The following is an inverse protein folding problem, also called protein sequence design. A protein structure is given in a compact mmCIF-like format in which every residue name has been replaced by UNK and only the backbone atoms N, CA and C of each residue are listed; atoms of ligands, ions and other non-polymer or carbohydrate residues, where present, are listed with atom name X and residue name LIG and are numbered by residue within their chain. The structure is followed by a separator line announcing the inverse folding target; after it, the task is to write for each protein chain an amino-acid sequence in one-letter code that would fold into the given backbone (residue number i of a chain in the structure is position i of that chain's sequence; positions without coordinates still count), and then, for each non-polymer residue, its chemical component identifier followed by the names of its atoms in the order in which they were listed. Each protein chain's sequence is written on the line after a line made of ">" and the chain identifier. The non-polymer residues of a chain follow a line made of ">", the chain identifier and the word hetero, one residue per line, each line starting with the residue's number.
data_IF_467253374074
#
_entry.id   IF_467253374074
#
_cell.length_a   1.000
_cell.length_b   1.000
_cell.length_c   1.000
_cell.angle_alpha   90.00
_cell.angle_beta   90.00
_cell.angle_gamma   90.00
#
_symmetry.space_group_name_H-M   'P 1'
#
loop_
_entity.id
_entity.type
_entity.pdbx_description
1 polymer ?
#
# COMPACT_ATOMS: atom_id res chain seq x y z
N UNK A 1 -8.71 10.72 -4.85
CA UNK A 1 -9.84 9.99 -4.86
C UNK A 1 -9.90 8.78 -4.41
N UNK A 2 -10.98 8.08 -3.59
CA UNK A 2 -11.09 6.88 -3.39
C UNK A 2 -12.17 6.69 -4.06
N UNK A 3 -12.71 5.43 -4.20
CA UNK A 3 -14.11 4.54 -4.78
C UNK A 3 -14.70 3.81 -3.61
N UNK A 4 -16.16 4.03 -3.34
CA UNK A 4 -16.84 2.87 -2.48
C UNK A 4 -17.20 1.93 -3.46
N UNK A 5 -17.32 0.75 -3.49
CA UNK A 5 -17.56 -0.45 -3.72
C UNK A 5 -17.96 -1.44 -3.22
N UNK A 6 -19.12 -1.98 -3.47
CA UNK A 6 -19.68 -3.31 -2.92
C UNK A 6 -19.14 -5.18 -3.81
N UNK A 7 -18.92 -5.70 -3.02
CA UNK A 7 -18.42 -6.90 -3.46
C UNK A 7 -19.35 -7.94 -3.41
N UNK A 8 -19.33 -9.19 -4.47
CA UNK A 8 -20.33 -9.91 -4.67
C UNK A 8 -20.84 -10.74 -3.22
N UNK A 9 -20.31 -10.37 -2.12
CA UNK A 9 -21.03 -11.26 -0.40
C UNK A 9 -21.64 -9.60 0.06
N UNK A 10 -22.08 -9.07 -0.65
CA UNK A 10 -22.85 -7.87 -0.04
C UNK A 10 -21.85 -6.96 1.18
N UNK A 11 -20.38 -6.99 1.05
CA UNK A 11 -19.77 -6.00 1.87
C UNK A 11 -19.49 -4.72 1.24
N UNK A 12 -19.79 -3.59 1.90
CA UNK A 12 -18.96 -2.56 1.22
C UNK A 12 -17.59 -1.87 1.54
N UNK A 13 -16.30 -1.55 0.49
CA UNK A 13 -15.39 -1.11 0.78
C UNK A 13 -15.10 0.34 0.41
N UNK A 14 -14.32 0.94 0.92
CA UNK A 14 -13.51 2.26 0.39
C UNK A 14 -12.39 1.65 -0.15
N UNK A 15 -11.54 2.44 -1.61
CA UNK A 15 -10.60 1.47 -1.55
C UNK A 15 -9.60 3.07 -2.31
N UNK A 16 -8.41 3.48 -2.43
CA UNK A 16 -7.96 4.11 -3.19
C UNK A 16 -6.62 3.88 -3.30
N UNK A 17 -6.31 4.18 -4.90
CA UNK A 17 -4.83 3.57 -5.18
C UNK A 17 -4.36 5.05 -5.96
N UNK A 18 -4.60 6.56 -5.16
CA UNK A 18 -4.71 7.82 -6.04
C UNK A 18 -2.79 8.23 -5.08
N UNK A 19 -1.99 8.76 -5.69
CA UNK A 19 -0.59 8.73 -5.15
C UNK A 19 -0.94 10.11 -3.89
N UNK A 20 -1.56 11.20 -4.51
CA UNK A 20 -1.81 12.21 -3.53
C UNK A 20 -2.63 11.63 -2.26
N UNK A 21 -3.70 10.56 -2.59
CA UNK A 21 -4.29 10.17 -0.98
C UNK A 21 -3.18 9.06 -0.02
N UNK A 22 -2.47 8.75 -1.11
CA UNK A 22 -1.34 7.96 -0.35
C UNK A 22 -0.72 8.93 0.65
N UNK A 23 0.11 10.40 -0.05
CA UNK A 23 0.68 11.37 0.94
C UNK A 23 -0.03 11.02 1.98
N UNK A 24 -1.20 11.97 2.02
CA UNK A 24 -2.23 12.11 2.85
C UNK A 24 -2.30 11.07 4.09
N UNK A 25 -2.37 9.64 3.61
CA UNK A 25 -2.66 9.07 4.58
C UNK A 25 -1.07 8.96 5.19
N UNK A 26 -0.15 8.89 4.74
CA UNK A 26 1.36 8.71 5.15
C UNK A 26 1.99 9.90 6.05
N UNK A 27 1.34 11.22 5.53
CA UNK A 27 1.33 12.15 6.97
C UNK A 27 0.61 12.13 8.40
N UNK A 28 -0.99 11.55 7.94
CA UNK A 28 -1.58 11.18 9.04
C UNK A 28 -0.83 9.92 10.10
N UNK A 29 -0.49 9.33 9.52
CA UNK A 29 0.34 8.32 10.38
C UNK A 29 1.94 8.19 10.79
N UNK A 30 2.59 9.25 9.75
CA UNK A 30 3.66 9.73 10.70
C UNK A 30 3.42 10.75 11.65
N UNK A 31 2.48 11.30 12.11
CA UNK A 31 1.94 12.25 12.95
C UNK A 31 0.86 11.30 14.18
N UNK A 32 0.31 9.95 13.53
CA UNK A 32 -0.98 9.39 14.70
C UNK A 32 -0.43 7.81 14.19
N UNK A 33 0.76 7.31 15.08
CA UNK A 33 0.82 6.12 14.95
C UNK A 33 0.33 4.97 14.51
N UNK A 34 0.25 3.94 13.62
CA UNK A 34 -0.61 3.02 13.17
C UNK A 34 -0.29 1.71 14.52
N UNK A 35 -0.83 1.43 15.24
CA UNK A 35 -0.95 0.91 15.79
C UNK A 35 -0.99 -1.03 15.84
N UNK A 36 0.25 -1.64 16.62
CA UNK A 36 0.50 -3.10 16.40
C UNK A 36 1.09 -3.58 15.34
N UNK A 37 0.45 -4.82 14.80
CA UNK A 37 1.27 -5.58 13.86
C UNK A 37 1.09 -4.33 12.43
N UNK A 38 -0.24 -3.82 12.21
CA UNK A 38 -0.33 -3.69 11.20
C UNK A 38 0.82 -1.67 11.12
N UNK A 39 1.54 -1.73 11.85
CA UNK A 39 2.64 -0.28 11.51
C UNK A 39 4.06 -0.91 10.94
N UNK A 40 3.97 -2.44 10.78
CA UNK A 40 5.10 -3.16 10.13
C UNK A 40 4.77 -2.75 8.33
N UNK A 41 3.50 -2.90 8.20
CA UNK A 41 2.90 -3.12 6.40
C UNK A 41 2.88 -1.68 6.55
N UNK A 42 2.76 -0.68 7.94
CA UNK A 42 2.63 0.93 7.14
C UNK A 42 4.08 1.48 6.95
N UNK A 43 4.79 1.12 7.77
CA UNK A 43 6.42 1.38 7.17
C UNK A 43 6.61 0.36 5.83
N UNK A 44 6.69 -0.53 5.71
CA UNK A 44 6.90 -1.04 4.27
C UNK A 44 6.25 -0.58 2.90
N UNK A 45 4.74 0.28 3.39
CA UNK A 45 4.15 1.38 2.35
C UNK A 45 4.78 2.42 2.52
N UNK A 46 5.02 2.68 3.39
CA UNK A 46 5.74 4.60 3.58
C UNK A 46 7.30 4.24 2.65
N UNK A 47 7.91 3.18 2.96
CA UNK A 47 9.04 3.08 1.72
C UNK A 47 8.91 2.54 0.53
N UNK A 48 8.02 1.96 -0.31
CA UNK A 48 7.67 1.92 -1.58
C UNK A 48 6.99 3.17 -1.98
N UNK A 49 6.43 3.98 -1.03
CA UNK A 49 5.88 5.33 -1.46
C UNK A 49 6.93 6.22 -1.86
N UNK A 50 7.89 5.97 -0.98
CA UNK A 50 9.37 6.86 -1.12
C UNK A 50 10.10 6.43 -2.82
N UNK A 51 9.97 5.22 -2.63
CA UNK A 51 10.86 4.82 -3.82
C UNK A 51 10.04 5.13 -4.92
N UNK A 52 8.71 5.39 -5.17
CA UNK A 52 7.89 5.32 -6.16
C UNK A 52 8.25 7.01 -6.79
N UNK A 53 8.21 7.85 -5.35
CA UNK A 53 8.23 9.33 -5.60
C UNK A 53 10.13 9.83 -6.04
N UNK A 54 10.84 8.91 -6.02
CA UNK A 54 12.47 9.06 -6.32
C UNK A 54 12.42 8.20 -7.79
N UNK A 55 11.29 8.15 -8.21
CA UNK A 55 11.18 7.11 -9.89
C UNK A 55 12.04 6.00 -9.40
N UNK A 56 12.35 5.16 -8.71
CA UNK A 56 13.30 3.86 -8.85
C UNK A 56 12.26 2.60 -9.71
N UNK A 57 10.58 3.17 -9.50
CA UNK A 57 9.71 2.38 -10.30
C UNK A 57 10.00 1.77 -11.40
N UNK A 58 10.33 2.88 -11.71
CA UNK A 58 10.51 2.70 -13.54
C UNK A 58 12.10 2.12 -13.77
N UNK A 59 13.34 1.39 -12.89
CA UNK A 59 14.10 0.62 -13.07
C UNK A 59 13.67 -0.45 -12.62
N UNK A 60 14.60 -2.06 -13.29
CA UNK A 60 13.82 -3.48 -13.11
C UNK A 60 14.56 -3.65 -11.92
N UNK A 61 15.77 -2.99 -11.14
CA UNK A 61 16.04 -3.22 -10.37
C UNK A 61 15.27 -2.58 -8.65
N UNK A 62 14.80 -1.45 -8.94
CA UNK A 62 13.93 -0.97 -8.39
C UNK A 62 12.18 -1.31 -8.15
N UNK A 63 11.97 -1.98 -9.24
CA UNK A 63 10.36 -3.08 -9.35
C UNK A 63 10.83 -4.06 -8.88
N UNK A 64 12.03 -5.06 -8.82
CA UNK A 64 12.40 -6.12 -8.05
C UNK A 64 12.27 -5.89 -6.44
N UNK A 65 12.93 -4.61 -6.23
CA UNK A 65 12.84 -4.29 -4.40
C UNK A 65 11.81 -4.48 -3.49
N UNK A 66 10.76 -3.39 -4.61
CA UNK A 66 9.49 -3.02 -4.54
C UNK A 66 8.61 -4.24 -4.06
N UNK A 67 9.00 -5.47 -5.00
CA UNK A 67 8.54 -6.75 -5.09
C UNK A 67 8.91 -7.23 -3.43
N UNK A 68 9.83 -7.35 -3.43
CA UNK A 68 10.63 -8.04 -2.38
C UNK A 68 10.11 -7.64 -0.77
N UNK A 69 10.05 -6.36 -0.65
CA UNK A 69 9.22 -5.40 0.07
C UNK A 69 8.17 -5.67 0.71
N UNK A 70 7.08 -5.83 -0.47
CA UNK A 70 5.96 -6.40 -0.26
C UNK A 70 5.31 -7.97 0.20
N UNK A 71 6.16 -8.53 -0.36
CA UNK A 71 6.14 -10.11 0.00
C UNK A 71 6.62 -10.47 1.17
N UNK A 72 7.59 -9.82 1.86
CA UNK A 72 7.97 -10.05 3.57
C UNK A 72 6.70 -9.82 4.78
N UNK A 73 5.27 -9.84 4.53
CA UNK A 73 4.58 -9.98 6.00
C UNK A 73 3.52 -9.42 5.26
N UNK A 74 2.72 -10.14 4.24
CA UNK A 74 1.38 -10.33 4.74
C UNK A 74 0.84 -11.99 4.08
N UNK A 75 0.29 -12.53 4.27
CA UNK A 75 -0.04 -13.93 4.27
C UNK A 75 -1.68 -13.71 3.17
N UNK A 76 -1.84 -12.67 3.10
CA UNK A 76 -3.42 -12.15 2.11
C UNK A 76 -3.66 -11.72 1.23
N UNK A 77 -1.94 -11.69 0.49
CA UNK A 77 -2.19 -11.62 -1.48
C UNK A 77 -1.81 -13.14 -1.90
N UNK A 78 -2.20 -13.99 -1.55
CA UNK A 78 -2.75 -15.05 -2.31
C UNK A 78 -3.76 -14.82 -3.27
N UNK A 79 -3.74 -14.14 -3.95
CA UNK A 79 -4.72 -14.54 -5.62
C UNK A 79 -6.14 -13.84 -5.78
N UNK A 80 -6.47 -13.02 -6.12
CA UNK A 80 -7.93 -13.51 -7.21
C UNK A 80 -7.59 -13.39 -8.36
N UNK A 81 -7.61 -14.40 -8.75
CA UNK A 81 -7.32 -14.55 -10.58
C UNK A 81 -8.65 -13.84 -11.26
N UNK A 82 -8.32 -13.35 -12.15
CA UNK A 82 -9.23 -13.12 -13.17
C UNK A 82 -9.04 -13.83 -14.51
#
# INVERSE_FOLDING_TARGET
>A
MGSLSQYSSGIWCYKSSGFNTSASLINYFDKYNVFAGKYVDYLKFRKVYIMVTEGKHLESKGVDKIRRIATKGSSETSTQEI
#
